data_IF_017287163437
#
_entry.id   IF_017287163437
#
_cell.length_a   1.000
_cell.length_b   1.000
_cell.length_c   1.000
_cell.angle_alpha   90.00
_cell.angle_beta   90.00
_cell.angle_gamma   90.00
#
_symmetry.space_group_name_H-M   'P 1'
#
loop_
_entity.id
_entity.type
_entity.pdbx_description
1 polymer ?
#
# COMPACT_ATOMS: atom_id res chain seq x y z
N UNK A 1 3.74 4.76 -15.00
CA UNK A 1 3.38 4.57 -14.25
C UNK A 1 2.40 3.71 -13.14
N UNK A 2 1.74 2.79 -13.89
CA UNK A 2 1.79 1.24 -12.90
C UNK A 2 2.56 0.28 -12.68
N UNK A 3 3.53 0.13 -13.70
CA UNK A 3 4.69 -1.08 -13.12
C UNK A 3 5.07 -0.17 -11.70
N UNK A 4 5.44 1.29 -12.04
CA UNK A 4 6.85 1.74 -11.14
C UNK A 4 5.97 2.02 -9.62
N UNK A 5 4.29 2.53 -10.03
CA UNK A 5 3.38 1.95 -8.58
C UNK A 5 3.51 0.84 -7.73
N UNK A 6 2.98 -0.22 -8.99
CA UNK A 6 2.85 -1.70 -7.91
C UNK A 6 4.58 -2.01 -7.61
N UNK A 7 5.58 -1.79 -8.15
CA UNK A 7 6.92 -2.07 -7.69
C UNK A 7 7.26 -1.46 -6.29
N UNK A 8 6.90 0.24 -5.80
CA UNK A 8 7.61 0.84 -4.97
C UNK A 8 6.16 0.46 -3.80
N UNK A 9 5.05 -0.14 -4.08
CA UNK A 9 4.07 -0.60 -3.16
C UNK A 9 4.76 -2.53 -2.84
N UNK A 10 5.02 -3.12 -3.74
CA UNK A 10 5.71 -4.10 -2.96
C UNK A 10 7.09 -3.96 -2.25
N UNK A 11 7.67 -3.06 -2.73
CA UNK A 11 8.87 -2.92 -2.04
C UNK A 11 8.38 -2.36 -0.81
N UNK A 12 7.65 -2.03 -0.14
CA UNK A 12 6.94 -1.41 0.89
C UNK A 12 5.90 -2.11 1.68
N UNK A 13 5.33 -3.35 1.31
CA UNK A 13 4.92 -4.34 1.62
C UNK A 13 5.54 -5.24 2.54
N UNK A 14 6.84 -5.72 1.55
CA UNK A 14 8.43 -6.69 1.46
C UNK A 14 8.99 -5.84 3.03
N UNK A 15 9.49 -4.94 2.85
CA UNK A 15 9.90 -4.35 4.07
C UNK A 15 9.24 -4.34 5.43
N UNK A 16 8.34 -3.84 5.54
CA UNK A 16 7.03 -4.21 6.67
C UNK A 16 6.94 -5.33 6.92
N UNK A 17 7.37 -6.39 5.73
CA UNK A 17 7.11 -8.21 6.42
C UNK A 17 8.06 -8.47 6.89
N UNK A 18 9.78 -8.14 6.74
CA UNK A 18 10.75 -8.08 7.19
C UNK A 18 10.80 -7.73 8.71
N UNK A 19 10.27 -6.24 8.75
CA UNK A 19 10.34 -5.32 9.88
C UNK A 19 9.80 -5.71 10.79
N UNK A 20 8.34 -5.71 10.44
CA UNK A 20 7.27 -6.71 11.02
C UNK A 20 6.93 -7.64 10.67
N UNK A 21 7.36 -8.82 11.64
CA UNK A 21 6.79 -10.20 11.36
C UNK A 21 5.56 -10.63 11.65
N UNK A 22 4.90 -9.79 12.62
CA UNK A 22 3.31 -10.40 12.67
C UNK A 22 2.22 -9.03 12.02
N UNK A 23 1.40 -9.83 11.08
CA UNK A 23 0.69 -8.95 10.22
C UNK A 23 -0.47 -8.25 10.45
N UNK A 24 -0.95 -8.24 11.84
CA UNK A 24 -1.98 -7.38 12.66
C UNK A 24 -1.06 -6.51 12.47
N UNK A 25 0.20 -6.05 12.68
CA UNK A 25 1.15 -4.59 13.12
C UNK A 25 1.60 -3.89 11.96
N UNK A 26 1.89 -4.91 10.93
CA UNK A 26 1.91 -4.40 9.28
C UNK A 26 1.20 -2.95 8.59
N UNK A 27 2.15 -1.76 8.49
CA UNK A 27 1.44 -0.65 8.24
C UNK A 27 1.03 -1.19 6.92
N UNK A 28 1.75 -1.45 5.91
CA UNK A 28 1.37 -1.77 4.27
C UNK A 28 1.68 -3.22 4.33
N UNK A 29 0.79 -3.41 2.96
CA UNK A 29 1.08 -4.85 2.75
C UNK A 29 0.33 -4.95 1.24
N UNK A 30 0.56 -6.23 0.40
CA UNK A 30 0.47 -6.21 -0.62
C UNK A 30 0.04 -7.51 -1.09
N UNK A 31 -1.25 -7.75 -1.63
CA UNK A 31 -1.37 -8.77 -2.49
C UNK A 31 -1.80 -9.10 -3.86
N UNK A 32 -0.86 -9.98 -4.46
CA UNK A 32 -0.63 -10.25 -5.84
C UNK A 32 -1.73 -11.22 -6.85
N UNK A 33 -2.13 -11.28 -5.66
CA UNK A 33 -3.37 -12.15 -6.17
C UNK A 33 -4.76 -12.52 -5.56
N UNK A 34 -5.23 -11.02 -5.64
CA UNK A 34 -6.56 -10.90 -4.70
C UNK A 34 -7.81 -11.43 -5.10
N UNK A 35 -7.86 -11.37 -6.60
CA UNK A 35 -8.73 -11.80 -7.43
C UNK A 35 -8.26 -12.26 -9.07
N UNK A 36 -8.79 -12.50 -10.06
CA UNK A 36 -8.42 -13.35 -10.98
C UNK A 36 -7.86 -12.18 -11.97
N UNK A 37 -7.08 -11.28 -12.19
CA UNK A 37 -6.35 -10.36 -12.74
C UNK A 37 -6.23 -9.57 -11.95
N UNK A 38 -6.52 -9.24 -10.01
CA UNK A 38 -6.10 -8.18 -9.56
C UNK A 38 -5.47 -8.42 -8.50
N UNK A 39 -4.39 -7.54 -8.37
CA UNK A 39 -3.17 -7.26 -7.17
C UNK A 39 -3.85 -6.12 -5.96
N UNK A 40 -3.85 -6.08 -5.04
CA UNK A 40 -4.31 -5.18 -3.75
C UNK A 40 -3.24 -4.48 -3.15
N UNK A 41 -2.63 -3.34 -2.71
CA UNK A 41 -2.12 -2.72 -1.73
C UNK A 41 -2.71 -2.23 -0.64
N UNK A 42 -2.80 -2.54 0.33
CA UNK A 42 -3.30 -1.72 1.47
C UNK A 42 -2.37 -1.49 2.57
N UNK A 43 -2.62 0.46 3.16
CA UNK A 43 -1.89 0.67 4.57
C UNK A 43 -3.21 0.51 5.32
N UNK A 44 -2.66 0.20 6.43
CA UNK A 44 -3.52 0.76 7.56
C UNK A 44 -3.09 1.36 8.98
N UNK A 45 -3.25 2.29 9.26
CA UNK A 45 -2.44 2.85 10.53
C UNK A 45 -2.91 2.97 11.73
N UNK A 46 -3.32 1.43 12.26
CA UNK A 46 -4.22 1.39 13.50
C UNK A 46 -4.99 2.06 14.45
N UNK A 47 -5.17 2.94 13.73
CA UNK A 47 -6.11 4.52 14.49
C UNK A 47 -7.27 4.66 13.37
N UNK A 48 -7.77 3.68 12.45
CA UNK A 48 -8.84 3.78 11.68
C UNK A 48 -8.83 4.66 10.00
N UNK A 49 -7.16 4.77 10.45
CA UNK A 49 -7.06 5.38 8.87
C UNK A 49 -6.61 4.07 8.72
N UNK A 50 -6.99 4.06 6.75
CA UNK A 50 -6.43 2.99 5.58
C UNK A 50 -6.38 3.53 4.87
N UNK A 51 -5.78 2.99 3.42
CA UNK A 51 -6.57 3.21 1.66
C UNK A 51 -6.00 1.75 1.29
N UNK A 52 -6.56 1.52 0.43
CA UNK A 52 -6.23 0.31 -0.79
C UNK A 52 -6.22 1.31 -2.18
N UNK A 53 -5.42 0.40 -2.85
CA UNK A 53 -5.18 0.14 -4.28
C UNK A 53 -5.52 -1.17 -5.19
N UNK A 54 -6.08 -0.97 -6.05
CA UNK A 54 -6.75 -2.53 -6.45
C UNK A 54 -6.14 -1.90 -8.37
N UNK A 55 -5.55 -2.40 -8.60
CA UNK A 55 -4.93 -2.93 -10.65
C UNK A 55 -5.73 -3.82 -10.67
N UNK A 56 -6.35 -3.14 -11.90
CA UNK A 56 -6.95 -4.41 -12.81
C UNK A 56 -6.99 -4.14 -13.82
N UNK A 57 -5.68 -4.86 -14.35
CA UNK A 57 -5.51 -4.87 -16.14
C UNK A 57 -4.60 -3.47 -15.87
N UNK A 58 -5.12 -2.84 -16.98
CA UNK A 58 -4.55 -1.03 -17.32
C UNK A 58 -5.32 -0.02 -15.71
N UNK A 59 -6.53 -0.53 -15.64
CA UNK A 59 -7.02 0.05 -14.40
C UNK A 59 -6.32 0.21 -13.18
N UNK A 60 -6.48 1.68 -12.13
CA UNK A 60 -5.87 1.48 -11.62
C UNK A 60 -7.18 2.49 -9.99
N UNK A 61 -7.72 1.77 -9.15
CA UNK A 61 -8.41 2.87 -8.19
C UNK A 61 -7.45 2.78 -6.96
N UNK A 62 -7.85 3.63 -6.04
CA UNK A 62 -7.83 4.33 -4.82
C UNK A 62 -8.44 4.94 -4.09
N UNK A 63 -9.29 4.52 -2.76
CA UNK A 63 -9.73 4.89 -1.96
C UNK A 63 -9.06 4.66 -0.24
N UNK A 64 -9.02 5.87 0.09
CA UNK A 64 -8.41 6.13 0.88
C UNK A 64 -9.57 6.73 2.59
N UNK A 65 -9.38 6.10 3.74
CA UNK A 65 -9.76 6.42 4.55
C UNK A 65 -9.89 7.01 5.78
N UNK A 66 -9.60 8.46 6.21
CA UNK A 66 -8.79 8.79 7.23
C UNK A 66 -10.41 9.74 8.11
N UNK A 67 -10.28 9.31 9.00
CA UNK A 67 -11.64 9.81 10.17
C UNK A 67 -11.27 11.69 10.47
N UNK A 68 -10.13 11.22 10.87
CA UNK A 68 -9.06 12.90 11.12
C UNK A 68 -9.28 13.62 10.12
N UNK A 69 -9.39 13.67 8.72
CA UNK A 69 -8.86 14.78 7.25
C UNK A 69 -10.76 14.60 7.30
N UNK A 70 -11.51 14.02 7.53
CA UNK A 70 -13.17 13.74 7.47
C UNK A 70 -13.11 13.22 6.45
N UNK A 71 -14.76 12.44 5.93
CA UNK A 71 -15.42 11.78 4.91
C UNK A 71 -15.51 12.67 4.04
N UNK A 72 -16.36 12.05 2.97
CA UNK A 72 -16.86 12.38 1.41
C UNK A 72 -18.41 12.90 2.26
N UNK A 73 -19.18 13.48 2.18
CA UNK A 73 -20.67 14.36 2.30
C UNK A 73 -21.29 13.54 0.90
N UNK A 74 -22.25 12.63 1.56
CA UNK A 74 -22.99 12.05 0.10
C UNK A 74 -22.40 11.00 -0.85
N UNK A 75 -20.99 9.99 -0.28
CA UNK A 75 -20.15 9.46 -1.20
C UNK A 75 -21.41 8.28 -2.04
N UNK A 76 -22.01 7.96 -1.78
CA UNK A 76 -23.24 7.25 -2.64
C UNK A 76 -23.59 7.84 -3.95
N UNK A 77 -23.51 9.32 -4.14
CA UNK A 77 -23.80 9.94 -5.60
C UNK A 77 -22.23 10.03 -6.13
N UNK A 78 -21.03 9.97 -5.09
CA UNK A 78 -20.03 9.95 -6.06
C UNK A 78 -19.53 8.85 -6.81
N UNK A 79 -20.31 7.79 -5.63
CA UNK A 79 -19.85 6.43 -6.69
C UNK A 79 -20.80 6.36 -7.85
N UNK A 80 -22.13 6.79 -7.64
CA UNK A 80 -23.01 6.59 -9.09
C UNK A 80 -21.99 7.16 -10.25
N UNK A 81 -21.14 8.26 -9.99
CA UNK A 81 -20.40 8.92 -11.13
C UNK A 81 -19.11 8.20 -11.04
N UNK A 82 -18.49 7.18 -11.00
CA UNK A 82 -17.38 6.57 -11.41
C UNK A 82 -17.60 5.42 -12.36
N UNK A 83 -17.16 5.35 -13.27
CA UNK A 83 -17.22 4.24 -14.28
C UNK A 83 -17.26 3.12 -13.82
N UNK A 84 -17.85 2.32 -14.86
CA UNK A 84 -18.83 1.27 -14.41
C UNK A 84 -17.69 0.11 -14.21
N UNK A 85 -16.92 0.30 -15.10
CA UNK A 85 -15.38 -0.72 -15.13
C UNK A 85 -14.52 -0.59 -13.44
N UNK A 86 -15.20 0.15 -12.42
CA UNK A 86 -14.42 0.33 -11.20
C UNK A 86 -15.23 -0.01 -10.41
N UNK A 87 -16.37 -0.60 -10.90
CA UNK A 87 -17.61 -1.11 -9.84
C UNK A 87 -16.81 -2.20 -8.83
N UNK A 88 -16.34 -2.91 -9.49
CA UNK A 88 -15.31 -4.19 -8.35
C UNK A 88 -15.09 -3.69 -7.36
N UNK A 89 -14.14 -2.17 -7.66
CA UNK A 89 -13.29 -1.54 -6.91
C UNK A 89 -14.01 -1.12 -5.44
N UNK A 90 -15.21 0.15 -6.41
CA UNK A 90 -15.80 0.75 -5.42
C UNK A 90 -16.88 -0.26 -4.45
N UNK A 91 -17.24 -0.68 -4.59
CA UNK A 91 -18.62 -2.00 -3.98
C UNK A 91 -17.45 -3.07 -3.41
N UNK A 92 -16.23 -3.30 -3.33
CA UNK A 92 -15.90 -4.04 -2.63
C UNK A 92 -15.99 -3.87 -0.92
N UNK A 93 -16.44 -4.83 0.03
CA UNK A 93 -16.78 -4.71 1.01
C UNK A 93 -15.68 -4.46 2.02
N UNK A 94 -14.59 -4.93 1.89
CA UNK A 94 -13.09 -5.05 2.31
C UNK A 94 -12.36 -3.85 1.93
N UNK A 95 -12.96 -2.27 1.13
CA UNK A 95 -12.50 -1.19 1.12
C UNK A 95 -13.43 -0.63 1.30
N UNK A 96 -14.49 -0.62 2.74
CA UNK A 96 -15.63 0.09 2.78
C UNK A 96 -16.42 0.78 2.22
N UNK A 97 -17.28 -0.22 1.47
CA UNK A 97 -18.09 0.41 0.47
C UNK A 97 -18.79 1.21 0.41
N UNK A 98 -19.01 2.20 2.02
CA UNK A 98 -20.00 3.44 1.73
C UNK A 98 -19.50 4.29 2.89
N UNK A 99 -18.01 4.43 2.68
CA UNK A 99 -17.48 5.40 3.28
C UNK A 99 -16.19 5.97 2.38
N UNK A 100 -15.69 7.32 2.59
CA UNK A 100 -14.45 7.38 2.02
C UNK A 100 -14.08 8.68 1.93
N UNK A 101 -12.51 9.03 2.41
CA UNK A 101 -12.20 10.38 2.18
C UNK A 101 -11.63 11.37 0.90
N UNK A 102 -11.25 10.21 0.40
CA UNK A 102 -10.56 10.46 -0.98
C UNK A 102 -10.88 9.02 -1.86
N UNK A 103 -10.98 9.06 -3.29
CA UNK A 103 -11.10 8.14 -3.87
C UNK A 103 -10.70 8.81 -5.35
N UNK A 104 -9.79 7.94 -6.00
CA UNK A 104 -8.90 8.60 -7.00
C UNK A 104 -9.25 6.90 -8.25
N UNK A 105 -8.80 7.50 -9.51
CA UNK A 105 -9.38 6.29 -10.91
C UNK A 105 -7.88 6.66 -11.25
N UNK A 106 -7.64 5.80 -12.38
CA UNK A 106 -6.62 6.24 -12.99
C UNK A 106 -8.04 6.08 -14.55
N UNK A 107 -7.22 7.14 -15.47
CA UNK A 107 -7.51 7.10 -16.58
C UNK A 107 -6.98 7.62 -17.44
N UNK A 108 -6.43 6.67 -18.75
CA UNK A 108 -5.43 7.33 -19.77
C UNK A 108 -4.22 7.95 -19.23
N UNK A 109 -3.83 7.37 -18.08
CA UNK A 109 -2.38 7.52 -17.37
C UNK A 109 -2.54 9.14 -16.31
N UNK A 110 -3.77 9.14 -16.33
CA UNK A 110 -4.21 10.42 -15.30
C UNK A 110 -5.02 9.81 -14.14
N UNK A 111 -4.70 10.36 -13.14
CA UNK A 111 -5.67 10.35 -12.10
C UNK A 111 -6.90 11.66 -11.91
N UNK A 112 -8.43 10.90 -11.97
CA UNK A 112 -9.21 11.63 -11.36
C UNK A 112 -9.77 11.47 -10.26
N UNK A 113 -9.24 12.81 -9.51
CA UNK A 113 -9.63 12.53 -7.73
C UNK A 113 -11.36 13.26 -7.29
N UNK A 114 -11.80 12.41 -6.75
CA UNK A 114 -12.96 12.39 -6.06
C UNK A 114 -12.67 12.87 -4.53
N UNK A 115 -13.57 13.36 -3.34
CA UNK A 115 -13.70 13.87 -2.11
C UNK A 115 -12.16 15.10 -2.00
N UNK A 116 -11.91 14.65 -0.49
CA UNK A 116 -10.43 15.51 -0.07
C UNK A 116 -8.93 15.27 -1.14
N UNK A 117 -8.69 16.74 -1.86
CA UNK A 117 -7.16 16.69 -2.54
C UNK A 117 -6.41 16.61 -1.65
N UNK A 118 -6.39 16.54 -0.62
CA UNK A 118 -5.39 16.61 0.67
C UNK A 118 -5.89 15.73 1.26
N UNK A 119 -5.28 14.63 1.92
CA UNK A 119 -4.82 13.93 3.10
C UNK A 119 -3.77 13.80 4.21
N UNK A 120 -4.00 14.52 5.55
CA UNK A 120 -2.96 15.08 5.74
C UNK A 120 -2.78 13.81 7.04
N UNK A 121 -4.20 13.38 8.21
CA UNK A 121 -3.78 12.65 8.91
C UNK A 121 -2.88 11.21 9.06
N UNK A 122 -3.12 10.91 7.86
CA UNK A 122 -2.12 9.36 7.36
C UNK A 122 -1.29 9.60 6.23
N UNK A 123 -0.44 8.28 6.13
CA UNK A 123 0.27 8.64 5.08
C UNK A 123 -0.12 8.52 3.69
N UNK A 124 -0.65 9.06 2.82
CA UNK A 124 -1.00 8.69 1.66
C UNK A 124 -0.28 8.09 0.57
N UNK A 125 -1.22 7.78 -0.31
CA UNK A 125 -0.67 7.40 -1.50
C UNK A 125 0.38 8.32 -2.73
N UNK A 126 -0.22 9.95 -2.57
CA UNK A 126 0.96 10.85 -2.68
C UNK A 126 2.05 11.17 -2.27
N UNK A 127 2.15 10.64 -1.21
CA UNK A 127 3.25 10.96 0.16
C UNK A 127 3.85 9.50 -0.33
N UNK A 128 3.52 8.66 -0.54
CA UNK A 128 4.37 7.12 -0.81
C UNK A 128 4.75 7.01 -2.32
N UNK A 129 4.13 7.92 -3.26
CA UNK A 129 4.85 7.75 -4.54
C UNK A 129 5.66 8.32 -4.75
N UNK A 130 5.96 9.85 -3.83
CA UNK A 130 7.56 10.53 -3.74
C UNK A 130 8.58 10.06 -2.51
N UNK A 131 8.08 8.95 -1.73
CA UNK A 131 9.05 8.05 -1.04
C UNK A 131 10.32 7.51 -1.79
N UNK A 132 11.48 7.88 -1.15
CA UNK A 132 12.36 6.76 -1.29
C UNK A 132 12.72 6.16 0.06
N UNK A 133 13.98 4.40 -0.36
CA UNK A 133 14.32 4.46 1.01
C UNK A 133 14.21 4.88 2.53
N UNK A 134 15.29 6.62 2.16
CA UNK A 134 15.50 6.98 3.57
C UNK A 134 14.45 7.52 3.87
N UNK A 135 12.91 7.63 3.54
CA UNK A 135 11.49 8.65 3.72
C UNK A 135 10.69 7.42 4.39
N UNK A 136 11.11 5.77 4.10
CA UNK A 136 10.52 4.79 4.81
C UNK A 136 11.02 4.48 5.68
N UNK A 137 12.49 4.43 5.60
CA UNK A 137 13.71 4.35 7.29
C UNK A 137 13.65 5.39 8.06
N UNK A 138 12.86 6.42 7.83
CA UNK A 138 13.15 7.44 8.73
C UNK A 138 11.71 7.33 9.54
N UNK A 139 10.46 6.72 8.72
CA UNK A 139 9.21 6.48 9.66
C UNK A 139 9.48 5.58 10.01
N UNK A 140 9.87 4.35 9.59
CA UNK A 140 9.80 2.97 9.92
C UNK A 140 10.42 2.90 11.49
N UNK A 141 11.97 3.99 11.72
CA UNK A 141 12.56 3.99 12.56
C UNK A 141 12.01 4.25 14.08
N UNK A 142 10.89 5.43 13.66
CA UNK A 142 10.04 5.86 14.73
C UNK A 142 8.81 5.05 15.19
N UNK A 143 8.34 4.49 13.94
CA UNK A 143 7.17 3.49 14.45
C UNK A 143 7.18 2.72 14.79
N UNK A 144 8.30 1.91 14.05
CA UNK A 144 8.90 0.68 15.03
C UNK A 144 9.90 0.33 15.78
N UNK A 145 10.21 1.47 16.16
CA UNK A 145 11.27 1.72 17.36
C UNK A 145 12.33 0.77 17.07
N UNK A 146 12.67 0.44 16.00
CA UNK A 146 13.85 0.03 15.34
C UNK A 146 14.80 0.90 14.85
N UNK A 147 16.42 0.38 14.71
CA UNK A 147 17.54 0.78 13.86
C UNK A 147 17.32 0.00 12.54
N UNK A 148 16.68 0.58 11.23
CA UNK A 148 16.36 0.32 10.14
C UNK A 148 17.75 0.25 9.50
N UNK A 149 18.41 -0.42 9.04
CA UNK A 149 19.96 -0.49 7.82
C UNK A 149 19.59 -0.16 6.90
N UNK A 150 20.32 1.04 6.48
CA UNK A 150 19.86 1.60 4.98
C UNK A 150 20.09 1.37 4.04
N UNK A 151 21.28 0.51 3.87
CA UNK A 151 21.58 -0.13 2.68
C UNK A 151 21.20 -1.76 2.07
N UNK A 152 20.72 -2.35 3.80
CA UNK A 152 19.82 -3.56 3.22
C UNK A 152 18.30 -2.98 2.73
N UNK A 153 17.71 -1.95 3.18
CA UNK A 153 16.51 -1.42 2.37
C UNK A 153 16.20 -1.09 1.76
N UNK A 154 17.76 -0.43 0.69
CA UNK A 154 18.05 -0.03 -0.49
C UNK A 154 17.78 -1.32 -1.80
N UNK A 155 18.49 -2.19 -1.09
CA UNK A 155 18.50 -3.44 -1.87
C UNK A 155 17.12 -4.19 -1.80
N UNK A 156 16.28 -3.96 -0.87
CA UNK A 156 15.06 -4.48 -0.58
C UNK A 156 13.65 -3.34 -1.70
N UNK A 157 14.25 -2.45 -1.91
CA UNK A 157 13.49 -1.15 -2.93
C UNK A 157 13.76 -1.90 -4.01
N UNK A 158 15.56 -3.05 -4.63
CA UNK A 158 15.33 -3.17 -6.24
C UNK A 158 15.38 -4.78 -6.04
N UNK A 159 13.77 -5.37 -5.03
CA UNK A 159 13.96 -6.28 -4.60
C UNK A 159 14.72 -7.84 -4.82
N UNK A 160 16.02 -7.30 -4.34
CA UNK A 160 17.00 -7.89 -4.05
C UNK A 160 17.01 -8.60 -2.40
N UNK A 161 16.41 -9.79 -2.31
CA UNK A 161 15.75 -10.33 -1.33
C UNK A 161 16.78 -11.55 -0.86
N UNK A 162 17.88 -11.20 -0.19
CA UNK A 162 18.70 -12.83 0.12
C UNK A 162 18.71 -12.43 1.54
N UNK A 163 19.40 -13.83 2.53
CA UNK A 163 19.20 -14.08 3.55
C UNK A 163 20.42 -12.85 4.19
N UNK A 164 21.08 -11.73 4.05
CA UNK A 164 22.26 -10.67 4.43
C UNK A 164 21.20 -10.02 4.72
N UNK A 165 20.63 -9.70 3.25
CA UNK A 165 19.53 -8.12 3.30
C UNK A 165 18.38 -8.54 4.95
N UNK A 166 17.86 -9.63 4.85
CA UNK A 166 16.73 -10.15 5.64
C UNK A 166 17.61 -9.95 7.37
N UNK A 167 18.56 -10.57 7.54
CA UNK A 167 19.52 -10.40 8.82
C UNK A 167 19.46 -9.09 9.19
N UNK A 168 19.86 -8.17 8.33
CA UNK A 168 20.96 -7.04 8.48
C UNK A 168 19.31 -5.85 8.82
N UNK A 169 18.59 -6.36 8.47
CA UNK A 169 16.81 -5.13 8.52
C UNK A 169 15.72 -6.07 9.46
N UNK A 170 16.07 -7.14 10.23
CA UNK A 170 15.52 -7.72 11.49
C UNK A 170 16.36 -9.30 12.12
N UNK A 171 17.27 -9.39 12.87
CA UNK A 171 17.45 -10.66 13.40
C UNK A 171 17.02 -11.64 13.44
N UNK A 172 15.37 -11.32 14.05
CA UNK A 172 14.86 -12.11 14.48
C UNK A 172 13.75 -13.28 13.81
N UNK A 173 14.22 -12.88 12.48
CA UNK A 173 13.68 -13.56 11.67
C UNK A 173 14.88 -14.28 10.07
N UNK A 174 14.31 -15.33 9.61
CA UNK A 174 15.03 -15.61 8.55
C UNK A 174 14.45 -15.72 6.84
N UNK A 175 15.29 -15.74 6.34
CA UNK A 175 14.37 -15.72 4.76
C UNK A 175 13.52 -16.73 4.41
N UNK A 176 13.71 -17.70 4.74
CA UNK A 176 12.73 -19.34 4.84
C UNK A 176 11.40 -18.43 5.72
N UNK A 177 11.41 -17.71 6.58
CA UNK A 177 10.05 -17.38 7.46
C UNK A 177 9.54 -16.31 6.66
N UNK A 178 9.76 -15.52 5.59
CA UNK A 178 8.82 -14.39 4.60
C UNK A 178 8.78 -14.99 3.27
N UNK A 179 9.18 -16.43 2.80
CA UNK A 179 9.00 -16.96 1.59
C UNK A 179 7.78 -16.99 1.15
N UNK A 180 6.67 -16.67 2.08
CA UNK A 180 5.03 -17.03 1.60
C UNK A 180 5.00 -15.68 1.80
N UNK A 181 5.17 -14.46 1.98
CA UNK A 181 5.07 -13.10 1.99
C UNK A 181 5.49 -12.67 0.93
N UNK A 182 6.98 -13.19 0.25
CA UNK A 182 7.54 -12.93 -1.28
C UNK A 182 6.60 -13.58 -2.07
N UNK A 183 5.98 -14.39 -2.00
CA UNK A 183 4.88 -15.17 -2.58
C UNK A 183 3.65 -14.98 -3.07
N UNK A 184 3.09 -14.17 -1.72
CA UNK A 184 1.90 -13.51 -1.90
C UNK A 184 1.96 -11.97 -2.34
N UNK A 185 2.86 -11.32 -2.42
CA UNK A 185 3.39 -9.72 -2.62
C UNK A 185 3.59 -10.05 -4.01
N UNK A 186 4.02 -11.27 -4.90
CA UNK A 186 4.33 -11.80 -6.17
C UNK A 186 6.17 -10.78 -6.38
N UNK A 187 6.66 -10.89 -5.28
CA UNK A 187 8.15 -10.30 -6.15
C UNK A 187 8.81 -11.58 -6.35
N UNK A 188 9.31 -11.42 -7.63
CA UNK A 188 10.18 -12.87 -8.41
C UNK A 188 11.77 -12.18 -7.67
N UNK A 189 12.49 -13.93 -7.21
CA UNK A 189 13.70 -13.83 -7.20
C UNK A 189 14.22 -13.02 -8.91
#
# INVERSE_FOLDING_TARGET
MIPNLKHKLKSLAIADAIVEPEWQYRYFSYNSKWAPNEEMASMRDGCGGSWFVLFLGERVGYKCISPGDGLIENYSKIRETIPIEYKSFIDEPSFFKDEATAVWILDKNQWIKFGKTEVREIIDLEAIMKWEPENYKEWADGYFEKEIDLDALIQVFEHKITEEVVAALNKEISLDEIKADIEEIGITP
#
